data_IF_803635776728
#
_entry.id   IF_803635776728
#
_cell.length_a   1.000
_cell.length_b   1.000
_cell.length_c   1.000
_cell.angle_alpha   90.00
_cell.angle_beta   90.00
_cell.angle_gamma   90.00
#
_symmetry.space_group_name_H-M   'P 1'
#
loop_
_entity.id
_entity.type
_entity.pdbx_description
1 polymer ?
#
# COMPACT_ATOMS: atom_id res chain seq x y z
N UNK A 1 -44.23 3.67 1.41
CA UNK A 1 -45.02 3.83 2.57
C UNK A 1 -45.09 5.70 1.75
N UNK A 2 -46.55 6.20 1.27
CA UNK A 2 -46.70 7.25 0.89
C UNK A 2 -47.10 8.55 1.91
N UNK A 3 -46.74 9.74 2.60
CA UNK A 3 -46.46 10.49 3.36
C UNK A 3 -47.93 11.50 3.05
N UNK A 4 -48.11 11.99 1.57
CA UNK A 4 -48.62 12.78 1.37
C UNK A 4 -48.81 12.85 -0.46
N UNK A 5 -50.12 13.23 -0.71
CA UNK A 5 -50.44 13.37 -2.62
C UNK A 5 -50.88 14.98 -2.27
N UNK A 6 -50.39 15.50 -3.38
CA UNK A 6 -50.97 16.63 -3.85
C UNK A 6 -50.83 16.98 -5.00
N UNK A 7 -51.76 18.28 -5.77
CA UNK A 7 -51.59 18.34 -7.13
C UNK A 7 -50.84 20.07 -6.66
N UNK A 8 -49.57 20.43 -7.89
CA UNK A 8 -48.62 21.35 -8.02
C UNK A 8 -49.63 22.75 -7.66
N UNK A 9 -49.76 23.42 -6.72
CA UNK A 9 -49.96 25.07 -6.87
C UNK A 9 -49.07 26.23 -5.95
N UNK A 10 -49.34 27.19 -6.48
CA UNK A 10 -48.03 28.37 -5.60
C UNK A 10 -48.37 28.71 -4.47
N UNK A 11 -49.62 28.00 -3.62
CA UNK A 11 -49.88 28.63 -2.61
C UNK A 11 -49.21 27.06 -1.16
N UNK A 12 -49.14 25.62 -2.28
CA UNK A 12 -48.52 24.55 -1.53
C UNK A 12 -47.38 24.79 -0.35
N UNK A 13 -46.90 25.59 -0.66
CA UNK A 13 -45.46 25.49 -0.31
C UNK A 13 -44.69 24.83 1.53
N UNK A 14 -46.01 25.86 2.22
CA UNK A 14 -45.32 25.37 4.19
C UNK A 14 -45.92 23.39 3.83
N UNK A 15 -46.98 22.99 3.55
CA UNK A 15 -47.74 21.62 3.42
C UNK A 15 -46.52 20.76 2.37
N UNK A 16 -45.51 21.41 1.04
CA UNK A 16 -44.77 20.71 1.02
C UNK A 16 -43.11 20.03 1.84
N UNK A 17 -43.23 21.65 2.59
CA UNK A 17 -42.07 21.69 3.75
C UNK A 17 -42.37 20.36 4.68
N UNK A 18 -43.37 20.79 5.32
CA UNK A 18 -43.91 19.41 6.55
C UNK A 18 -43.86 18.33 5.94
N UNK A 19 -44.52 17.92 4.39
CA UNK A 19 -44.23 16.74 4.11
C UNK A 19 -43.19 15.82 3.86
N UNK A 20 -42.42 16.93 3.56
CA UNK A 20 -40.88 16.37 3.06
C UNK A 20 -39.91 16.18 4.31
N UNK A 21 -40.30 16.86 5.46
CA UNK A 21 -39.39 16.65 6.15
C UNK A 21 -39.97 15.60 7.06
N UNK A 22 -41.31 15.35 6.91
CA UNK A 22 -41.80 14.14 8.00
C UNK A 22 -41.49 12.77 6.80
N UNK A 23 -41.14 13.26 5.59
CA UNK A 23 -40.67 11.44 4.74
C UNK A 23 -39.16 11.58 4.81
N UNK A 24 -38.80 12.41 5.11
CA UNK A 24 -37.50 12.35 5.58
C UNK A 24 -36.68 11.79 7.10
N UNK A 25 -37.52 12.10 7.98
CA UNK A 25 -37.44 11.98 9.29
C UNK A 25 -37.58 10.24 8.90
N UNK A 26 -38.55 9.95 8.80
CA UNK A 26 -39.07 8.45 8.88
C UNK A 26 -38.34 7.78 7.92
N UNK A 27 -37.60 8.24 6.67
CA UNK A 27 -37.54 7.25 5.67
C UNK A 27 -35.30 7.08 6.41
N UNK A 28 -35.27 8.24 7.10
CA UNK A 28 -33.51 8.17 7.39
C UNK A 28 -32.56 9.05 6.88
N UNK A 29 -33.69 10.49 6.15
CA UNK A 29 -32.88 11.17 5.19
C UNK A 29 -33.01 11.13 3.95
N UNK A 30 -34.14 10.47 3.05
CA UNK A 30 -34.53 10.52 1.79
C UNK A 30 -35.87 10.45 1.79
N UNK A 31 -36.09 11.20 -0.07
CA UNK A 31 -37.75 11.30 0.30
C UNK A 31 -37.59 10.71 -1.64
N UNK A 32 -39.16 10.44 -2.08
CA UNK A 32 -39.61 9.87 -3.54
C UNK A 32 -40.61 10.36 -3.97
N UNK A 33 -40.47 11.17 -4.97
CA UNK A 33 -41.44 11.94 -5.26
C UNK A 33 -41.82 11.21 -6.71
N UNK A 34 -43.35 11.01 -6.58
CA UNK A 34 -43.59 9.90 -7.93
C UNK A 34 -44.76 10.83 -8.63
N UNK A 35 -45.28 10.64 -9.92
CA UNK A 35 -46.16 10.79 -10.77
C UNK A 35 -47.11 10.20 -10.39
N UNK A 36 -48.50 10.60 -10.03
CA UNK A 36 -49.45 9.84 -9.74
C UNK A 36 -50.55 9.72 -11.02
N UNK A 37 -49.86 10.47 -12.06
CA UNK A 37 -51.07 10.39 -13.61
C UNK A 37 -49.97 9.45 -14.59
N UNK A 38 -48.93 9.21 -14.29
CA UNK A 38 -48.26 8.47 -15.63
C UNK A 38 -47.03 8.22 -14.69
N UNK A 39 -47.63 6.28 -14.44
CA UNK A 39 -46.82 5.48 -13.58
C UNK A 39 -45.78 5.28 -14.69
N UNK A 40 -44.88 5.75 -15.64
CA UNK A 40 -44.15 5.63 -16.74
C UNK A 40 -42.77 6.93 -16.37
N UNK A 41 -43.56 7.62 -15.95
CA UNK A 41 -42.50 9.25 -15.66
C UNK A 41 -41.54 8.62 -14.83
N UNK A 42 -40.31 9.81 -14.62
CA UNK A 42 -39.51 9.29 -13.89
C UNK A 42 -39.36 9.55 -12.47
N UNK A 43 -39.17 8.50 -11.43
CA UNK A 43 -39.14 8.98 -9.39
C UNK A 43 -38.45 10.13 -9.49
N UNK A 44 -38.30 10.90 -9.22
CA UNK A 44 -37.55 12.12 -8.37
C UNK A 44 -37.02 11.48 -7.08
N UNK A 45 -35.78 10.98 -6.49
CA UNK A 45 -34.90 11.17 -5.59
C UNK A 45 -34.52 12.09 -4.94
N UNK A 46 -34.69 12.59 -3.48
CA UNK A 46 -34.14 13.67 -2.41
C UNK A 46 -33.28 12.79 -1.91
N UNK A 47 -32.31 13.16 -1.29
CA UNK A 47 -31.63 12.81 0.09
C UNK A 47 -31.25 14.38 1.13
N UNK A 48 -31.16 14.50 2.33
CA UNK A 48 -30.71 15.29 3.05
C UNK A 48 -29.64 15.19 3.74
N UNK A 49 -28.88 13.89 3.25
CA UNK A 49 -27.81 13.29 4.10
C UNK A 49 -26.64 13.45 2.82
N UNK A 50 -25.45 13.61 3.13
CA UNK A 50 -24.18 14.08 1.92
C UNK A 50 -23.72 12.03 1.82
N UNK A 51 -25.40 11.53 1.08
CA UNK A 51 -25.55 10.09 0.86
C UNK A 51 -25.68 10.29 -1.03
N UNK A 52 -24.96 9.11 -1.54
CA UNK A 52 -25.10 9.01 -3.16
C UNK A 52 -26.26 8.13 -2.65
N UNK A 53 -27.95 8.54 -3.25
CA UNK A 53 -28.71 7.54 -3.08
C UNK A 53 -29.10 6.40 -3.87
N UNK A 54 -27.79 6.49 -5.09
CA UNK A 54 -27.74 4.76 -5.54
C UNK A 54 -27.11 4.28 -5.17
N UNK A 55 -25.82 4.33 -4.35
CA UNK A 55 -24.90 3.19 -4.10
C UNK A 55 -24.70 3.05 -2.34
N UNK A 56 -25.64 4.33 -1.68
CA UNK A 56 -25.73 4.06 -0.26
C UNK A 56 -23.90 4.75 -0.13
N UNK A 57 -23.00 5.29 -1.12
CA UNK A 57 -21.81 5.97 -0.09
C UNK A 57 -21.95 7.10 0.40
N UNK A 58 -22.29 7.39 2.08
CA UNK A 58 -21.86 8.34 2.62
C UNK A 58 -20.42 8.98 2.97
N UNK A 59 -20.83 10.01 2.22
CA UNK A 59 -19.61 10.96 2.94
C UNK A 59 -20.00 11.38 4.42
N UNK A 60 -19.02 12.11 4.96
CA UNK A 60 -18.49 12.77 6.15
C UNK A 60 -19.21 14.12 6.20
N UNK A 61 -20.12 15.07 7.01
CA UNK A 61 -19.83 16.60 6.97
C UNK A 61 -19.12 16.97 6.49
N UNK A 62 -19.01 18.14 5.43
CA UNK A 62 -17.85 18.70 4.44
C UNK A 62 -17.34 19.72 6.12
N UNK A 63 -16.22 19.18 6.36
CA UNK A 63 -15.05 20.37 7.36
C UNK A 63 -13.95 20.64 7.22
N UNK A 64 -13.47 21.65 6.91
CA UNK A 64 -12.06 22.32 6.38
C UNK A 64 -11.03 21.32 7.01
N UNK A 65 -11.21 20.47 7.73
CA UNK A 65 -10.05 19.67 8.71
C UNK A 65 -10.00 18.74 7.55
N UNK A 66 -10.96 18.25 6.72
CA UNK A 66 -11.30 16.98 5.75
C UNK A 66 -10.24 17.16 4.87
N UNK A 67 -9.58 18.92 4.16
CA UNK A 67 -9.24 19.06 3.08
C UNK A 67 -7.30 19.51 3.50
N UNK A 68 -7.64 19.28 5.22
CA UNK A 68 -6.09 19.18 5.75
C UNK A 68 -4.98 18.24 5.43
N UNK A 69 -4.27 17.89 4.79
CA UNK A 69 -3.17 16.78 5.00
C UNK A 69 -1.83 16.82 5.89
N UNK A 70 -2.26 17.81 7.07
CA UNK A 70 -1.41 17.95 8.34
C UNK A 70 -2.88 17.37 9.05
N UNK A 71 -4.21 17.33 8.79
CA UNK A 71 -4.70 16.73 10.03
C UNK A 71 -4.95 15.22 9.69
N UNK A 72 -4.88 14.33 10.45
CA UNK A 72 -5.19 12.97 10.46
C UNK A 72 -6.70 12.61 9.37
N UNK A 73 -8.11 13.43 9.47
CA UNK A 73 -8.77 13.44 9.00
C UNK A 73 -9.14 13.92 7.73
N UNK A 74 -8.32 14.32 6.99
CA UNK A 74 -7.81 14.41 5.48
C UNK A 74 -7.10 14.11 5.24
N UNK A 75 -5.43 13.46 5.48
CA UNK A 75 -4.58 12.45 5.64
C UNK A 75 -4.70 11.65 4.55
N UNK A 76 -4.26 11.41 3.74
CA UNK A 76 -4.29 10.06 3.11
C UNK A 76 -3.59 8.79 3.84
N UNK A 77 -4.19 7.49 3.73
CA UNK A 77 -3.84 6.73 4.96
C UNK A 77 -2.44 6.01 4.36
N UNK A 78 -2.06 5.94 3.51
CA UNK A 78 -1.04 5.22 2.71
C UNK A 78 0.26 6.21 2.51
N UNK A 79 0.04 7.92 2.87
CA UNK A 79 1.15 8.19 2.89
C UNK A 79 1.18 9.26 4.04
N UNK A 80 0.34 9.04 5.05
CA UNK A 80 0.15 10.46 5.74
C UNK A 80 -0.07 11.57 5.57
N UNK A 81 -0.55 12.27 4.32
CA UNK A 81 -0.46 13.19 3.69
C UNK A 81 1.09 13.72 3.29
N UNK A 82 1.99 12.82 3.29
CA UNK A 82 2.89 13.59 2.46
C UNK A 82 3.34 13.82 1.30
N UNK A 83 2.32 12.72 0.63
CA UNK A 83 2.09 12.88 -0.99
C UNK A 83 3.52 12.19 -1.47
N UNK A 84 4.30 11.59 -0.72
CA UNK A 84 5.45 10.85 -1.42
C UNK A 84 5.70 9.33 -0.20
N UNK A 85 5.87 8.79 -0.98
CA UNK A 85 5.91 7.30 -0.63
C UNK A 85 7.61 6.74 -0.93
N UNK A 86 8.19 6.17 0.30
CA UNK A 86 9.28 5.54 0.05
C UNK A 86 9.75 4.57 -0.08
N UNK A 87 10.36 3.96 -1.68
CA UNK A 87 10.61 2.17 -2.14
C UNK A 87 11.71 1.99 -2.26
N UNK A 88 11.75 0.91 -2.24
CA UNK A 88 13.11 0.47 -2.98
C UNK A 88 13.77 0.51 -4.38
N UNK A 89 14.65 1.15 -4.37
CA UNK A 89 15.16 0.70 -5.88
C UNK A 89 16.36 0.08 -6.20
N UNK A 90 16.20 -1.46 -6.57
CA UNK A 90 17.45 -2.25 -6.74
C UNK A 90 18.75 -0.82 -7.59
N UNK A 91 18.38 -0.24 -8.31
CA UNK A 91 19.19 0.27 -9.09
C UNK A 91 20.10 1.20 -8.56
N UNK A 92 19.75 1.95 -7.31
CA UNK A 92 20.53 2.29 -6.14
C UNK A 92 21.57 1.62 -5.42
N UNK A 93 21.15 0.37 -5.46
CA UNK A 93 21.50 -0.36 -4.49
C UNK A 93 22.99 -1.29 -5.16
N UNK A 94 22.69 -1.21 -6.44
CA UNK A 94 23.48 -2.40 -7.24
C UNK A 94 24.58 -0.78 -7.57
N UNK A 95 25.69 -0.71 -6.85
CA UNK A 95 26.79 0.20 -7.51
C UNK A 95 27.34 0.06 -9.11
N UNK A 96 27.63 -1.36 -9.10
CA UNK A 96 28.89 -1.55 -10.22
C UNK A 96 28.09 -2.98 -11.21
N UNK A 97 27.21 -2.86 -11.96
CA UNK A 97 26.65 -4.32 -12.22
C UNK A 97 27.99 -5.05 -12.94
N UNK A 98 29.17 -4.39 -13.20
CA UNK A 98 30.27 -5.09 -13.79
C UNK A 98 30.86 -6.03 -12.92
N UNK A 99 30.84 -5.81 -11.70
CA UNK A 99 31.30 -6.27 -10.45
C UNK A 99 30.88 -7.48 -9.88
N UNK A 100 31.39 -8.10 -9.49
CA UNK A 100 30.81 -9.42 -9.03
C UNK A 100 30.34 -9.04 -7.68
N UNK A 101 29.30 -9.87 -6.67
CA UNK A 101 29.25 -9.49 -5.34
C UNK A 101 30.19 -9.83 -4.44
N UNK A 102 30.89 -10.98 -4.75
CA UNK A 102 32.64 -10.75 -4.15
C UNK A 102 32.97 -9.26 -4.43
N UNK A 103 33.08 -8.06 -5.39
CA UNK A 103 34.04 -7.57 -5.85
C UNK A 103 33.35 -6.50 -5.18
N UNK A 104 31.86 -6.49 -4.61
CA UNK A 104 31.54 -4.79 -4.13
C UNK A 104 30.61 -4.60 -5.67
N UNK A 105 29.55 -5.73 -5.96
CA UNK A 105 28.59 -5.02 -7.24
C UNK A 105 27.20 -4.49 -5.93
N UNK A 106 27.47 -4.44 -4.72
CA UNK A 106 26.70 -4.16 -3.61
C UNK A 106 27.63 -3.55 -2.55
N UNK A 107 27.75 -2.25 -2.19
CA UNK A 107 28.48 -2.16 -0.92
C UNK A 107 27.96 -2.30 0.14
N UNK A 108 29.75 -2.92 0.64
CA UNK A 108 29.21 -3.30 1.69
C UNK A 108 29.34 -4.80 2.15
N UNK A 109 29.17 -5.63 0.91
CA UNK A 109 28.71 -7.03 1.27
C UNK A 109 29.87 -7.75 0.31
N UNK A 110 30.84 -7.00 -0.03
CA UNK A 110 31.95 -7.57 -0.37
C UNK A 110 33.06 -8.45 0.33
N UNK A 111 33.84 -8.72 0.00
CA UNK A 111 34.75 -9.57 0.99
C UNK A 111 35.27 -9.02 2.42
N UNK A 112 35.55 -7.80 1.99
CA UNK A 112 35.38 -7.21 3.20
C UNK A 112 34.69 -7.11 4.58
N UNK A 113 33.58 -7.57 4.15
CA UNK A 113 32.52 -7.77 5.03
C UNK A 113 32.03 -8.88 5.42
N UNK A 114 32.97 -9.71 6.32
CA UNK A 114 33.10 -11.38 6.34
C UNK A 114 31.71 -11.60 6.05
N UNK A 115 30.85 -11.44 7.17
CA UNK A 115 29.36 -11.35 8.00
C UNK A 115 28.48 -11.31 6.46
N UNK A 116 28.55 -10.37 5.58
CA UNK A 116 27.45 -10.46 4.42
C UNK A 116 28.32 -11.47 3.41
N UNK A 117 29.62 -11.25 3.19
CA UNK A 117 30.10 -12.42 2.12
C UNK A 117 29.55 -13.49 2.76
N UNK A 118 29.56 -14.63 4.19
CA UNK A 118 29.08 -16.07 4.39
C UNK A 118 27.70 -15.86 3.82
N UNK A 119 26.74 -15.14 4.61
CA UNK A 119 25.54 -15.36 3.78
C UNK A 119 25.30 -15.25 2.34
N UNK A 120 26.09 -14.61 1.42
CA UNK A 120 26.08 -14.52 0.16
C UNK A 120 26.37 -16.03 -0.74
N UNK A 121 27.80 -16.29 0.04
CA UNK A 121 28.52 -17.44 0.03
C UNK A 121 26.89 -19.11 0.55
N UNK A 122 26.23 -18.81 1.15
CA UNK A 122 25.09 -19.81 1.75
C UNK A 122 24.28 -20.03 0.71
N UNK A 123 23.53 -18.46 0.30
CA UNK A 123 23.12 -18.46 -0.90
C UNK A 123 23.47 -18.69 -2.44
N UNK A 124 24.47 -18.75 -2.56
CA UNK A 124 25.09 -19.32 -3.65
C UNK A 124 25.04 -20.62 -3.75
N UNK A 125 25.87 -21.45 -2.92
CA UNK A 125 25.80 -22.88 -2.71
C UNK A 125 24.45 -23.37 -2.30
N UNK A 126 23.15 -22.93 -2.37
CA UNK A 126 21.78 -23.19 -2.07
C UNK A 126 21.20 -23.15 -3.68
N UNK A 127 21.49 -21.89 -3.99
CA UNK A 127 20.76 -21.48 -5.30
C UNK A 127 21.88 -21.80 -6.54
N UNK A 128 23.13 -22.41 -6.37
CA UNK A 128 24.03 -23.26 -7.37
C UNK A 128 24.52 -21.48 -8.22
N UNK A 129 24.23 -20.32 -7.36
CA UNK A 129 25.18 -19.57 -8.64
C UNK A 129 27.20 -18.84 -8.17
N UNK A 130 27.50 -18.71 -9.05
CA UNK A 130 29.16 -18.27 -9.01
C UNK A 130 28.53 -16.64 -8.40
N UNK A 131 29.44 -16.94 -6.75
CA UNK A 131 29.08 -14.86 -6.24
C UNK A 131 30.91 -14.21 -7.14
N UNK A 132 31.07 -15.17 -7.54
CA UNK A 132 32.66 -13.92 -8.21
C UNK A 132 31.95 -13.84 -10.02
N UNK A 133 30.95 -14.18 -10.27
CA UNK A 133 30.53 -14.06 -12.01
C UNK A 133 30.14 -12.53 -11.34
N UNK A 134 30.22 -11.63 -12.53
CA UNK A 134 30.21 -10.72 -12.81
C UNK A 134 28.43 -10.36 -12.06
N UNK A 135 27.85 -8.98 -11.66
CA UNK A 135 26.47 -8.95 -11.08
C UNK A 135 25.91 -9.39 -12.37
N UNK A 136 25.45 -8.38 -13.82
CA UNK A 136 25.04 -8.44 -15.22
C UNK A 136 25.25 -9.99 -15.24
N UNK A 137 26.17 -10.52 -15.62
CA UNK A 137 25.95 -11.98 -15.86
C UNK A 137 25.38 -13.28 -14.90
N UNK A 138 24.45 -13.12 -14.15
CA UNK A 138 23.86 -13.56 -12.93
C UNK A 138 22.19 -13.59 -13.46
N UNK A 139 21.52 -14.65 -13.67
CA UNK A 139 20.25 -14.85 -13.68
C UNK A 139 19.33 -13.88 -12.80
N UNK A 140 17.97 -13.94 -13.77
CA UNK A 140 17.25 -13.44 -13.20
C UNK A 140 16.49 -13.32 -11.37
N UNK A 141 16.27 -14.44 -11.68
CA UNK A 141 16.28 -15.68 -10.16
C UNK A 141 17.23 -15.15 -8.71
N UNK A 142 18.40 -15.40 -9.63
CA UNK A 142 19.65 -14.84 -8.47
C UNK A 142 19.15 -13.37 -8.13
N UNK A 143 19.21 -12.66 -9.35
CA UNK A 143 19.03 -10.93 -8.76
C UNK A 143 17.66 -10.86 -7.86
N UNK A 144 16.85 -11.33 -8.33
CA UNK A 144 15.73 -11.45 -7.41
C UNK A 144 15.97 -11.59 -5.69
N UNK A 145 16.10 -13.56 -5.84
CA UNK A 145 16.53 -14.00 -4.41
C UNK A 145 17.67 -12.91 -3.61
N UNK A 146 18.63 -12.34 -3.96
CA UNK A 146 19.28 -11.52 -3.39
C UNK A 146 18.74 -10.04 -3.01
N UNK A 147 18.16 -9.40 -4.39
CA UNK A 147 17.36 -8.25 -3.84
C UNK A 147 16.13 -8.42 -2.78
N UNK A 148 15.13 -9.32 -3.34
CA UNK A 148 13.73 -9.70 -2.36
C UNK A 148 14.18 -10.89 -1.74
N UNK A 149 15.10 -11.41 -1.15
CA UNK A 149 14.77 -13.16 -0.65
C UNK A 149 14.82 -13.92 -0.97
N UNK A 150 14.13 -15.38 -0.15
CA UNK A 150 13.63 -16.55 -0.80
C UNK A 150 12.22 -16.64 -0.27
N UNK A 151 11.39 -15.81 -0.44
CA UNK A 151 10.14 -15.74 0.48
C UNK A 151 9.57 -17.02 1.18
N UNK A 152 9.16 -17.98 0.67
CA UNK A 152 9.02 -19.13 1.77
C UNK A 152 10.62 -20.25 1.91
N UNK A 153 11.03 -20.47 1.02
CA UNK A 153 12.11 -21.26 0.94
C UNK A 153 13.16 -21.52 2.08
N UNK A 154 13.36 -22.36 2.73
CA UNK A 154 14.52 -22.13 3.95
C UNK A 154 15.44 -22.59 3.06
N UNK A 155 16.80 -21.63 3.84
CA UNK A 155 18.61 -21.54 3.37
C UNK A 155 18.86 -21.67 4.88
N UNK A 156 20.02 -22.47 4.31
CA UNK A 156 21.06 -23.40 5.41
C UNK A 156 22.56 -22.51 5.95
N UNK A 157 22.25 -21.15 6.70
CA UNK A 157 23.16 -20.01 6.53
C UNK A 157 24.04 -20.63 7.37
N UNK A 158 25.62 -20.12 7.55
CA UNK A 158 26.57 -20.45 7.94
C UNK A 158 27.75 -19.09 8.58
N UNK A 159 27.11 -19.50 9.87
CA UNK A 159 28.15 -18.26 10.13
C UNK A 159 29.28 -18.31 11.06
N UNK A 160 30.61 -17.54 11.41
CA UNK A 160 30.88 -17.30 12.48
C UNK A 160 30.89 -16.67 13.36
N UNK A 161 31.11 -17.23 14.67
CA UNK A 161 30.77 -16.39 15.81
C UNK A 161 32.38 -15.38 16.00
N UNK A 162 32.40 -15.00 16.75
CA UNK A 162 33.49 -14.18 17.54
C UNK A 162 34.26 -14.50 18.20
N UNK A 163 34.60 -15.89 18.79
CA UNK A 163 35.23 -16.92 19.45
C UNK A 163 35.92 -17.99 18.42
N UNK A 164 35.41 -18.01 16.89
CA UNK A 164 36.52 -18.59 16.47
C UNK A 164 35.75 -20.18 15.71
N UNK A 165 34.42 -20.65 16.37
CA UNK A 165 33.45 -21.57 15.93
C UNK A 165 33.43 -21.19 15.27
N UNK A 166 32.73 -22.07 13.90
CA UNK A 166 31.80 -22.16 12.83
C UNK A 166 30.22 -22.75 13.61
N UNK A 167 29.57 -22.39 14.20
CA UNK A 167 28.59 -23.07 14.27
C UNK A 167 27.79 -23.28 13.36
N UNK A 168 27.35 -24.43 12.60
CA UNK A 168 26.18 -23.79 11.34
C UNK A 168 24.97 -24.29 12.04
N UNK A 169 24.61 -22.57 12.66
CA UNK A 169 22.80 -22.25 12.44
C UNK A 169 21.77 -22.54 11.65
N UNK A 170 21.34 -23.45 11.04
CA UNK A 170 20.23 -23.29 10.11
C UNK A 170 19.26 -22.44 10.65
N UNK A 171 19.49 -21.23 9.96
CA UNK A 171 18.17 -20.21 10.28
C UNK A 171 16.97 -20.73 9.30
N UNK A 172 16.09 -21.31 10.00
CA UNK A 172 14.69 -21.27 9.24
C UNK A 172 14.24 -20.44 9.19
N UNK A 173 14.54 -19.53 8.24
CA UNK A 173 14.32 -18.41 8.39
C UNK A 173 13.40 -17.98 6.61
N UNK A 174 11.90 -17.58 7.19
CA UNK A 174 12.08 -16.87 5.90
C UNK A 174 12.37 -15.20 6.48
N UNK A 175 13.53 -14.87 7.10
CA UNK A 175 13.96 -13.98 7.43
C UNK A 175 15.90 -13.65 6.22
N UNK A 176 15.61 -14.18 5.33
CA UNK A 176 16.45 -13.53 4.75
C UNK A 176 15.76 -12.78 3.61
N UNK A 177 14.13 -12.62 3.92
CA UNK A 177 13.32 -11.44 3.53
C UNK A 177 13.47 -10.58 4.42
N UNK A 178 13.78 -10.13 5.64
CA UNK A 178 13.77 -9.04 7.03
C UNK A 178 15.00 -8.45 7.30
N UNK A 179 15.95 -9.31 7.15
CA UNK A 179 17.59 -8.65 7.74
C UNK A 179 18.03 -8.09 6.36
N UNK A 180 17.82 -8.47 5.24
CA UNK A 180 18.15 -8.28 3.59
C UNK A 180 17.79 -7.03 3.54
N UNK A 181 16.01 -6.74 3.46
CA UNK A 181 15.04 -5.68 3.13
C UNK A 181 15.56 -4.48 4.54
N UNK A 182 15.80 -5.27 5.30
CA UNK A 182 16.08 -3.97 6.46
C UNK A 182 17.01 -2.94 6.86
N UNK A 183 18.99 -4.17 6.37
CA UNK A 183 19.73 -3.53 6.00
C UNK A 183 19.79 -2.64 4.23
N UNK A 184 19.25 -3.25 3.58
CA UNK A 184 19.53 -2.50 2.50
C UNK A 184 18.03 -1.14 2.47
N UNK A 185 17.20 -1.24 3.25
CA UNK A 185 16.12 0.18 3.09
C UNK A 185 16.87 1.00 4.49
N UNK A 186 17.80 0.49 5.43
CA UNK A 186 18.68 1.28 6.12
C UNK A 186 19.67 2.32 5.70
N UNK A 187 20.11 1.65 4.40
CA UNK A 187 21.55 2.13 4.07
C UNK A 187 20.92 2.76 2.98
N UNK A 188 20.27 2.98 2.30
CA UNK A 188 19.99 3.60 1.01
C UNK A 188 17.96 3.82 1.03
N UNK A 189 17.70 4.59 2.06
CA UNK A 189 16.42 5.32 1.46
C UNK A 189 15.97 6.17 0.53
N UNK A 190 15.52 5.46 -0.30
CA UNK A 190 15.29 6.43 -1.55
C UNK A 190 13.61 7.23 -1.51
N UNK A 191 13.70 8.35 -1.18
CA UNK A 191 12.74 9.31 -1.61
C UNK A 191 12.22 9.65 -3.18
N UNK A 192 11.25 9.17 -3.66
CA UNK A 192 10.70 9.65 -4.63
C UNK A 192 9.34 10.09 -4.69
N UNK A 193 9.27 11.30 -5.75
CA UNK A 193 7.50 11.58 -5.48
C UNK A 193 7.52 10.88 -6.37
N UNK A 194 6.04 10.03 -6.17
CA UNK A 194 4.69 9.42 -7.04
C UNK A 194 4.70 10.53 -7.94
N UNK A 195 4.24 10.70 -9.05
CA UNK A 195 3.71 11.83 -9.91
C UNK A 195 2.40 11.05 -10.11
#
# INVERSE_FOLDING_TARGET
>A
MVVDRFKVRDDLTQRLAESFETALELSGGTAVVADMDDPKAEELLFSANFACPICGYSMRELEPRLFSFNNPAGACPTCDGLGVQQYFDPDRVIQNPELSLAGGAIRGWDRRNFYYFQMLKSLADHYKFDVEAPWGSLSANVHKVVLYGSGKENIEFKYMNDRGDTPSVVIRSKACCTIWSAVIKRQNPVRYVKN
#
